data_IF_695371477425
#
_entry.id   IF_695371477425
#
_cell.length_a   1.000
_cell.length_b   1.000
_cell.length_c   1.000
_cell.angle_alpha   90.00
_cell.angle_beta   90.00
_cell.angle_gamma   90.00
#
_symmetry.space_group_name_H-M   'P 1'
#
loop_
_entity.id
_entity.type
_entity.pdbx_description
1 polymer ?
#
# COMPACT_ATOMS: atom_id res chain seq x y z
N UNK A 1 -1.42 24.23 -11.49
CA UNK A 1 -0.89 22.46 -11.11
C UNK A 1 -0.37 22.65 -9.71
N UNK A 2 -1.31 22.23 -8.55
CA UNK A 2 -1.01 22.10 -7.53
C UNK A 2 -0.45 21.44 -6.91
N UNK A 3 0.99 21.71 -6.35
CA UNK A 3 1.77 20.41 -5.72
C UNK A 3 1.15 20.26 -4.13
N UNK A 4 0.73 19.10 -4.15
CA UNK A 4 0.61 18.24 -3.12
C UNK A 4 1.78 17.93 -2.39
N UNK A 5 2.41 18.64 -1.65
CA UNK A 5 2.79 18.25 -0.67
C UNK A 5 2.91 18.42 0.59
N UNK A 6 1.92 16.92 1.16
CA UNK A 6 1.93 17.29 2.51
C UNK A 6 3.13 16.73 3.15
N UNK A 7 3.33 17.76 4.20
CA UNK A 7 4.67 17.66 4.92
C UNK A 7 3.92 16.13 5.89
N UNK A 8 4.62 15.30 5.31
CA UNK A 8 3.92 13.90 6.22
C UNK A 8 5.59 13.59 6.81
N UNK A 9 5.50 13.83 8.17
CA UNK A 9 6.75 13.36 9.31
C UNK A 9 6.31 11.12 8.71
N UNK A 10 7.23 10.41 8.82
CA UNK A 10 6.74 8.88 8.90
C UNK A 10 6.97 8.88 10.08
N UNK A 11 6.25 8.02 10.92
CA UNK A 11 6.26 7.33 12.27
C UNK A 11 7.32 6.61 12.18
N UNK A 12 8.51 6.26 12.98
CA UNK A 12 8.97 5.17 13.06
C UNK A 12 8.67 3.91 12.97
N UNK A 13 9.08 2.67 12.19
CA UNK A 13 8.58 1.32 12.08
C UNK A 13 7.96 1.81 10.03
N UNK A 14 8.22 3.20 9.45
CA UNK A 14 8.30 3.16 8.51
C UNK A 14 9.27 2.60 7.31
N UNK A 15 9.04 1.38 6.63
CA UNK A 15 9.82 0.72 5.92
C UNK A 15 9.41 0.68 4.45
N UNK A 16 10.49 1.35 3.23
CA UNK A 16 10.19 1.73 1.96
C UNK A 16 10.88 0.21 1.24
N UNK A 17 10.64 -0.55 0.56
CA UNK A 17 10.63 -1.48 -0.47
C UNK A 17 11.11 -0.65 -1.80
N UNK A 18 12.31 -0.99 -2.29
CA UNK A 18 12.53 -0.94 -3.71
C UNK A 18 12.93 -2.09 -4.34
N UNK A 19 13.33 -2.04 -5.52
CA UNK A 19 14.08 -3.38 -6.36
C UNK A 19 14.06 -2.90 -7.63
N UNK A 20 14.31 -3.96 -8.54
CA UNK A 20 14.17 -3.90 -10.01
C UNK A 20 12.88 -4.78 -10.22
N UNK A 21 12.22 -4.55 -11.65
CA UNK A 21 10.95 -4.99 -12.05
C UNK A 21 11.06 -6.35 -11.49
N UNK A 22 12.15 -7.44 -11.98
CA UNK A 22 12.16 -8.95 -12.00
C UNK A 22 12.21 -8.65 -9.94
N UNK A 23 12.61 -8.44 -9.45
CA UNK A 23 12.35 -8.69 -7.86
C UNK A 23 11.33 -8.19 -7.68
N UNK A 24 10.27 -7.03 -7.76
CA UNK A 24 9.08 -6.63 -7.81
C UNK A 24 8.36 -6.89 -8.13
N UNK A 25 8.17 -7.65 -9.43
CA UNK A 25 6.73 -8.22 -10.02
C UNK A 25 6.35 -9.61 -9.36
N UNK A 26 7.52 -10.48 -8.49
CA UNK A 26 6.64 -11.73 -7.55
C UNK A 26 5.35 -10.95 -6.93
N UNK A 27 5.96 -9.94 -6.10
CA UNK A 27 5.57 -9.45 -5.06
C UNK A 27 4.34 -8.72 -5.47
N UNK A 28 4.22 -7.93 -6.43
CA UNK A 28 3.00 -7.59 -7.06
C UNK A 28 1.57 -8.50 -7.65
N UNK A 29 2.55 -9.84 -7.77
CA UNK A 29 1.99 -10.38 -8.73
C UNK A 29 1.24 -11.46 -7.21
N UNK A 30 1.66 -11.64 -5.66
CA UNK A 30 1.37 -12.23 -4.62
C UNK A 30 -0.25 -11.76 -4.61
N UNK A 31 0.18 -10.44 -3.98
CA UNK A 31 -0.75 -9.42 -3.99
C UNK A 31 -2.02 -8.59 -4.88
N UNK A 32 -1.86 -9.34 -6.14
CA UNK A 32 -2.52 -9.18 -7.16
C UNK A 32 -3.12 -7.42 -7.51
N UNK A 33 -1.85 -7.09 -7.69
CA UNK A 33 -1.53 -5.66 -7.92
C UNK A 33 -1.27 -4.88 -9.29
N UNK A 34 -1.96 -5.03 -10.38
CA UNK A 34 -1.67 -4.63 -11.72
C UNK A 34 -0.53 -3.58 -11.60
N UNK A 35 0.64 -3.46 -12.09
CA UNK A 35 1.81 -2.76 -12.69
C UNK A 35 2.34 -2.54 -13.99
N UNK A 36 1.92 -1.88 -14.71
CA UNK A 36 2.54 -1.45 -15.83
C UNK A 36 3.03 -0.41 -16.52
N UNK A 37 4.59 0.10 -16.76
CA UNK A 37 5.09 1.11 -17.22
C UNK A 37 5.12 2.08 -18.65
N UNK A 38 4.25 3.05 -18.95
CA UNK A 38 4.67 3.45 -19.52
C UNK A 38 5.33 4.55 -19.97
N UNK A 39 5.45 5.38 -21.11
CA UNK A 39 6.65 6.08 -21.42
C UNK A 39 6.57 7.26 -20.61
N UNK A 40 5.93 8.04 -19.74
CA UNK A 40 5.90 8.92 -18.77
C UNK A 40 5.53 8.81 -17.17
N UNK A 41 5.36 7.22 -16.88
CA UNK A 41 4.33 7.24 -15.63
C UNK A 41 4.08 5.47 -15.74
N UNK A 42 3.53 5.05 -14.76
CA UNK A 42 3.11 3.75 -14.07
C UNK A 42 1.85 3.82 -14.12
N UNK A 43 0.91 3.09 -14.47
CA UNK A 43 -0.23 2.65 -14.70
C UNK A 43 -0.44 1.17 -13.46
N UNK A 44 -1.29 1.41 -12.18
CA UNK A 44 -1.01 1.11 -11.28
C UNK A 44 -2.15 0.38 -10.29
N UNK A 45 -2.56 -0.13 -9.84
CA UNK A 45 -3.74 -0.39 -9.27
C UNK A 45 -3.30 0.58 -7.31
N UNK A 46 -4.02 1.35 -7.61
CA UNK A 46 -4.10 2.26 -5.95
C UNK A 46 -5.04 1.54 -4.76
N UNK A 47 -4.13 0.93 -3.99
CA UNK A 47 -4.23 -0.27 -2.66
C UNK A 47 -3.69 0.40 -1.51
N UNK A 48 -4.66 0.15 -0.59
CA UNK A 48 -3.74 -0.12 0.97
C UNK A 48 -4.30 -1.59 1.24
N UNK A 49 -3.45 -2.67 1.66
CA UNK A 49 -3.46 -3.71 1.91
C UNK A 49 -2.86 -3.82 3.50
N UNK A 50 -4.00 -4.15 4.40
CA UNK A 50 -3.87 -4.92 6.06
C UNK A 50 -3.30 -6.19 5.87
N UNK A 51 -2.13 -6.27 6.38
CA UNK A 51 -1.41 -7.54 6.62
C UNK A 51 -1.13 -8.09 7.63
N UNK A 52 -1.80 -9.64 8.08
CA UNK A 52 -1.67 -10.23 9.37
C UNK A 52 -0.53 -10.15 9.67
N UNK A 53 -0.02 -10.63 10.60
CA UNK A 53 1.56 -11.48 10.89
C UNK A 53 1.91 -12.50 10.46
N UNK A 54 0.92 -13.51 9.75
CA UNK A 54 0.98 -14.33 9.20
C UNK A 54 1.47 -14.03 7.53
N UNK A 55 1.26 -12.73 7.10
CA UNK A 55 1.95 -12.60 5.52
C UNK A 55 0.47 -12.56 5.08
N UNK A 56 -0.62 -12.58 5.47
CA UNK A 56 -1.94 -12.96 4.72
C UNK A 56 -2.68 -10.92 4.74
N UNK A 57 -3.47 -11.22 3.49
CA UNK A 57 -4.35 -10.00 3.50
C UNK A 57 -5.62 -10.11 4.17
N UNK A 58 -5.85 -9.31 5.44
CA UNK A 58 -6.45 -9.04 6.17
C UNK A 58 -8.20 -7.85 6.06
N UNK A 59 -7.72 -7.25 5.05
CA UNK A 59 -8.28 -5.94 4.74
C UNK A 59 -8.00 -5.79 3.12
N UNK A 60 -8.14 -5.19 2.11
CA UNK A 60 -8.04 -4.37 1.22
C UNK A 60 -8.84 -3.20 1.01
N UNK A 61 -8.55 -1.91 0.50
CA UNK A 61 -9.02 -0.83 0.23
C UNK A 61 -8.21 -0.14 -0.88
N UNK A 62 -9.33 -0.13 -2.17
CA UNK A 62 -9.13 0.72 -2.89
C UNK A 62 -9.21 2.59 -3.05
N UNK A 63 -8.37 2.83 -4.02
CA UNK A 63 -8.40 4.47 -3.83
C UNK A 63 -9.44 5.07 -4.81
N UNK A 64 -10.65 6.15 -4.47
CA UNK A 64 -9.77 6.72 -3.09
C UNK A 64 -10.41 6.04 -1.58
N UNK A 65 -9.26 6.07 -0.83
CA UNK A 65 -9.60 5.34 0.57
C UNK A 65 -10.51 5.83 1.43
N UNK A 66 -11.66 5.21 1.87
CA UNK A 66 -12.57 4.97 3.12
C UNK A 66 -12.08 5.31 4.29
N UNK A 67 -11.31 6.48 4.64
CA UNK A 67 -10.26 6.63 5.78
C UNK A 67 -11.12 6.44 7.52
N UNK A 68 -12.55 6.58 7.24
CA UNK A 68 -13.13 5.60 8.73
C UNK A 68 -12.63 4.36 8.58
N UNK A 69 -13.14 3.62 7.78
CA UNK A 69 -12.93 2.09 7.56
C UNK A 69 -11.78 1.74 7.55
N UNK A 70 -10.88 2.64 7.29
CA UNK A 70 -9.23 2.14 7.44
C UNK A 70 -8.88 2.50 9.03
N UNK A 71 -9.06 3.50 9.15
CA UNK A 71 -8.90 3.56 10.57
C UNK A 71 -9.68 2.89 11.45
N UNK A 72 -10.47 2.09 11.28
CA UNK A 72 -11.79 1.26 11.97
C UNK A 72 -10.98 -0.30 11.70
N UNK A 73 -10.34 -0.51 10.72
CA UNK A 73 -9.67 -1.81 10.67
C UNK A 73 -8.02 -1.49 11.31
N UNK A 74 -7.64 -0.66 11.01
CA UNK A 74 -5.99 -0.43 11.93
C UNK A 74 -5.86 -0.65 13.46
N UNK A 75 -6.71 0.10 14.20
CA UNK A 75 -7.14 0.01 15.15
C UNK A 75 -7.76 -1.84 15.85
N UNK A 76 -8.15 -2.39 15.19
CA UNK A 76 -8.12 -3.57 14.95
C UNK A 76 -7.23 -4.50 15.15
N UNK A 77 -6.20 -4.34 13.67
CA UNK A 77 -5.39 -4.72 13.73
C UNK A 77 -4.28 -4.63 15.37
N UNK A 78 -4.22 -3.35 15.18
CA UNK A 78 -3.17 -2.84 16.59
C UNK A 78 -3.96 -4.10 17.85
N UNK A 79 -4.88 -4.41 18.04
CA UNK A 79 -5.39 -4.88 19.10
C UNK A 79 -5.08 -6.28 19.30
N UNK A 80 -5.25 -6.85 18.06
CA UNK A 80 -4.88 -8.60 17.68
C UNK A 80 -2.93 -8.73 17.83
N UNK A 81 -2.31 -7.88 17.87
CA UNK A 81 -0.94 -8.15 18.25
C UNK A 81 -0.54 -8.00 19.58
#
# INVERSE_FOLDING_TARGET
MSHFVATVTWRPGWHRLLGSQVQLAPVWAGYHVFVDASAADVVHDAVLLIIDPKGRVSTEYNAPLPLTEVNTSLKAADAAQ
#
